data_IF_405902901983
#
_entry.id   IF_405902901983
#
_cell.length_a   1.000
_cell.length_b   1.000
_cell.length_c   1.000
_cell.angle_alpha   90.00
_cell.angle_beta   90.00
_cell.angle_gamma   90.00
#
_symmetry.space_group_name_H-M   'P 1'
#
loop_
_entity.id
_entity.type
_entity.pdbx_description
1 polymer ?
#
# COMPACT_ATOMS: atom_id res chain seq x y z
N UNK A 1 10.73 10.61 -28.75
CA UNK A 1 9.62 9.55 -28.33
C UNK A 1 9.40 10.08 -26.89
N UNK A 2 8.40 10.77 -26.49
CA UNK A 2 8.33 10.95 -24.92
C UNK A 2 7.65 10.08 -24.11
N UNK A 3 8.29 9.59 -23.56
CA UNK A 3 8.05 8.53 -22.53
C UNK A 3 6.62 9.12 -21.53
N UNK A 4 5.73 8.18 -21.94
CA UNK A 4 4.38 8.66 -21.36
C UNK A 4 4.80 8.16 -19.74
N UNK A 5 4.10 8.98 -18.96
CA UNK A 5 3.86 8.98 -17.51
C UNK A 5 3.30 7.91 -17.54
N UNK A 6 4.59 6.61 -16.63
CA UNK A 6 3.78 5.44 -15.57
C UNK A 6 2.90 6.14 -15.04
N UNK A 7 1.47 5.46 -14.80
CA UNK A 7 0.29 5.46 -14.23
C UNK A 7 0.42 4.47 -13.32
N UNK A 8 0.80 5.38 -11.85
CA UNK A 8 0.90 4.92 -10.43
C UNK A 8 -0.67 4.64 -10.17
N UNK A 9 -1.66 4.69 -10.49
CA UNK A 9 -2.93 4.66 -10.28
C UNK A 9 -3.56 3.43 -9.46
N UNK A 10 -3.42 1.87 -10.63
CA UNK A 10 -3.42 0.95 -10.47
C UNK A 10 -2.83 0.69 -8.96
N UNK A 11 -1.79 0.84 -8.63
CA UNK A 11 -0.98 0.44 -7.65
C UNK A 11 -1.81 1.61 -6.25
N UNK A 12 -1.90 2.54 -6.09
CA UNK A 12 -2.70 3.29 -5.41
C UNK A 12 -4.44 2.41 -5.09
N UNK A 13 -4.86 1.98 -5.95
CA UNK A 13 -5.73 1.80 -5.80
C UNK A 13 -5.83 0.65 -5.59
N UNK A 14 -4.95 -0.80 -5.69
CA UNK A 14 -4.88 -1.84 -5.51
C UNK A 14 -4.49 -1.63 -3.80
N UNK A 15 -3.71 -0.77 -3.50
CA UNK A 15 -3.00 -0.74 -1.68
C UNK A 15 -4.40 -0.22 -1.10
N UNK A 16 -5.63 0.61 -1.68
CA UNK A 16 -6.42 1.23 -1.10
C UNK A 16 -8.07 -0.09 -1.32
N UNK A 17 -8.03 -0.77 -2.02
CA UNK A 17 -8.84 -2.53 -1.98
C UNK A 17 -8.21 -3.02 -0.58
N UNK A 18 -6.80 -3.63 -0.61
CA UNK A 18 -6.35 -4.34 0.20
C UNK A 18 -6.93 -3.27 1.93
N UNK A 19 -6.55 -2.23 2.10
CA UNK A 19 -6.77 -1.70 3.45
C UNK A 19 -8.05 -1.66 3.77
N UNK A 20 -9.43 -1.59 2.67
CA UNK A 20 -10.46 -1.96 2.67
C UNK A 20 -11.33 -3.27 3.36
N UNK A 21 -10.52 -4.18 2.56
CA UNK A 21 -10.24 -6.01 2.53
C UNK A 21 -10.02 -5.76 4.23
N UNK A 22 -8.95 -5.29 4.86
CA UNK A 22 -8.90 -6.02 6.08
C UNK A 22 -9.56 -5.20 7.10
N UNK A 23 -9.70 -3.85 6.94
CA UNK A 23 -11.00 -3.37 8.05
C UNK A 23 -11.83 -4.25 8.31
N UNK A 24 -12.55 -5.39 6.68
CA UNK A 24 -14.01 -5.60 6.63
C UNK A 24 -13.36 -6.73 7.15
N UNK A 25 -11.87 -7.52 7.00
CA UNK A 25 -11.57 -8.85 8.35
C UNK A 25 -11.60 -8.33 9.76
N UNK A 26 -11.06 -7.02 10.03
CA UNK A 26 -11.23 -6.68 11.42
C UNK A 26 -12.37 -6.76 12.03
N UNK A 27 -13.64 -6.01 11.43
CA UNK A 27 -14.98 -6.17 11.80
C UNK A 27 -15.58 -7.65 11.98
N UNK A 28 -15.45 -8.44 10.59
CA UNK A 28 -15.70 -9.50 11.12
C UNK A 28 -15.35 -10.45 12.54
N UNK A 29 -13.94 -10.22 12.84
CA UNK A 29 -12.94 -10.96 13.82
C UNK A 29 -13.84 -9.99 14.79
N UNK A 30 -13.90 -8.89 15.20
CA UNK A 30 -14.72 -8.61 15.90
C UNK A 30 -16.09 -9.16 16.44
N UNK A 31 -17.08 -9.35 15.60
CA UNK A 31 -18.17 -9.92 15.39
C UNK A 31 -18.18 -11.75 15.72
N UNK A 32 -16.80 -12.04 15.83
CA UNK A 32 -16.72 -13.74 16.09
C UNK A 32 -16.24 -13.48 17.72
N UNK A 33 -15.54 -12.54 18.07
CA UNK A 33 -14.89 -12.51 18.87
C UNK A 33 -15.89 -12.12 20.12
N UNK A 34 -16.92 -11.88 19.73
CA UNK A 34 -17.94 -11.85 20.88
C UNK A 34 -18.50 -13.32 20.98
N UNK A 35 -18.40 -14.35 20.30
CA UNK A 35 -18.87 -15.66 20.32
C UNK A 35 -17.85 -16.52 20.77
N UNK A 36 -16.96 -16.29 20.80
CA UNK A 36 -15.74 -16.83 20.55
C UNK A 36 -14.63 -16.67 22.10
N UNK A 37 -14.61 -16.39 23.02
CA UNK A 37 -14.23 -15.87 24.47
C UNK A 37 -12.94 -17.03 24.82
N UNK A 38 -12.62 -18.01 24.28
CA UNK A 38 -11.92 -18.97 25.34
C UNK A 38 -10.39 -18.79 24.51
N UNK A 39 -9.14 -19.90 25.56
CA UNK A 39 -7.94 -19.75 25.33
C UNK A 39 -7.54 -19.91 23.85
N UNK A 40 -8.07 -20.46 23.25
CA UNK A 40 -7.89 -20.65 21.64
C UNK A 40 -8.57 -19.47 20.95
N UNK A 41 -9.32 -18.89 21.29
CA UNK A 41 -9.22 -17.34 20.62
C UNK A 41 -8.01 -16.61 21.11
N UNK A 42 -7.51 -16.67 22.42
CA UNK A 42 -6.16 -15.78 22.52
C UNK A 42 -5.05 -15.79 21.70
N UNK A 43 -4.74 -17.50 22.04
CA UNK A 43 -3.54 -18.25 20.95
C UNK A 43 -4.11 -17.61 19.32
N UNK A 44 -5.10 -17.75 18.84
CA UNK A 44 -5.54 -16.95 17.35
C UNK A 44 -4.88 -15.97 17.40
N UNK A 45 -5.25 -14.71 18.03
CA UNK A 45 -4.78 -13.42 17.89
C UNK A 45 -3.17 -13.09 17.95
N UNK A 46 -2.67 -13.98 18.91
CA UNK A 46 -1.28 -13.49 19.02
C UNK A 46 -0.38 -14.59 17.95
N UNK A 47 -0.47 -15.44 17.28
CA UNK A 47 0.19 -16.56 16.25
C UNK A 47 -0.07 -15.78 15.22
N UNK A 48 -1.77 -15.08 14.62
CA UNK A 48 -2.25 -15.20 13.45
C UNK A 48 -2.21 -13.85 13.12
N UNK A 49 -3.10 -12.94 14.52
CA UNK A 49 -3.57 -11.68 13.72
C UNK A 49 -2.32 -10.51 14.42
N UNK A 50 -1.71 -10.74 15.42
CA UNK A 50 -0.57 -9.85 15.97
C UNK A 50 0.43 -8.74 15.54
N UNK A 51 0.85 -9.92 13.71
CA UNK A 51 1.79 -9.46 12.99
C UNK A 51 0.95 -8.49 11.76
N UNK A 52 -0.60 -9.19 11.75
CA UNK A 52 -1.01 -8.12 10.51
C UNK A 52 -1.34 -6.81 10.57
N UNK A 53 -1.79 -6.50 11.70
CA UNK A 53 -2.11 -4.20 11.29
C UNK A 53 -0.51 -3.71 11.23
N UNK A 54 0.85 -4.42 12.21
CA UNK A 54 1.90 -3.81 12.29
C UNK A 54 2.50 -3.79 10.54
N UNK A 55 2.07 -5.34 9.47
CA UNK A 55 2.65 -5.33 8.55
C UNK A 55 1.48 -4.53 7.36
N UNK A 56 0.54 -4.52 7.58
CA UNK A 56 0.00 -3.50 6.61
C UNK A 56 0.45 -2.26 6.35
N UNK A 57 0.43 -1.72 7.81
CA UNK A 57 0.98 -0.08 7.90
C UNK A 57 2.53 -0.05 7.03
N UNK A 58 3.29 -0.63 7.44
CA UNK A 58 4.77 -1.34 6.46
C UNK A 58 4.41 -0.53 5.29
N UNK A 59 3.82 -2.17 4.76
CA UNK A 59 3.17 -2.60 3.56
C UNK A 59 2.84 -0.59 2.69
N UNK A 60 2.29 -0.21 3.45
CA UNK A 60 1.23 0.87 2.65
C UNK A 60 2.38 1.82 2.46
N UNK A 61 2.94 2.33 3.99
CA UNK A 61 4.19 3.32 3.67
C UNK A 61 5.53 2.51 2.64
N UNK A 62 5.84 1.61 2.46
CA UNK A 62 6.80 1.09 1.35
C UNK A 62 5.83 1.07 -0.28
N UNK A 63 4.60 1.17 0.02
CA UNK A 63 4.05 1.78 -1.42
C UNK A 63 4.27 2.82 -2.09
N UNK A 64 3.77 4.11 -0.65
CA UNK A 64 3.90 5.23 -1.13
C UNK A 64 5.10 5.61 -0.98
N UNK A 65 5.82 5.43 -0.80
CA UNK A 65 7.37 5.67 -0.72
C UNK A 65 7.72 4.84 -2.20
N UNK A 66 7.80 4.04 -2.39
CA UNK A 66 7.71 3.73 -4.39
C UNK A 66 7.38 4.81 -5.25
N UNK A 67 6.27 4.77 -4.42
CA UNK A 67 5.30 5.95 -5.53
C UNK A 67 5.82 7.35 -5.80
N UNK A 68 6.49 7.74 -4.77
CA UNK A 68 6.78 8.91 -4.62
C UNK A 68 8.27 9.13 -5.44
N UNK A 69 9.09 7.64 -4.58
CA UNK A 69 10.35 7.95 -6.05
C UNK A 69 9.97 7.46 -7.31
N UNK A 70 8.95 7.32 -7.62
CA UNK A 70 8.76 6.96 -9.01
C UNK A 70 8.53 8.43 -9.63
N UNK A 71 7.59 9.08 -9.22
CA UNK A 71 7.18 10.74 -9.68
C UNK A 71 8.19 11.37 -9.94
N UNK A 72 9.37 11.48 -8.65
CA UNK A 72 10.28 11.86 -8.70
C UNK A 72 11.11 12.08 -9.63
N UNK A 73 11.30 10.04 -10.18
CA UNK A 73 12.56 10.12 -10.82
C UNK A 73 11.90 10.51 -12.46
N UNK A 74 10.28 9.79 -12.61
CA UNK A 74 9.61 10.79 -14.05
C UNK A 74 9.94 12.37 -13.92
N UNK A 75 9.98 13.47 -13.11
CA UNK A 75 9.46 14.27 -13.15
C UNK A 75 11.22 15.26 -13.87
N UNK A 76 12.26 14.36 -12.96
CA UNK A 76 14.11 14.30 -13.47
C UNK A 76 14.10 14.23 -15.09
N UNK A 77 13.61 12.94 -15.19
CA UNK A 77 13.99 12.22 -16.47
C UNK A 77 13.00 13.14 -17.44
N UNK A 78 11.71 13.65 -17.29
CA UNK A 78 11.08 15.14 -18.46
C UNK A 78 12.00 15.96 -18.10
N UNK A 79 12.72 16.35 -17.35
CA UNK A 79 13.21 18.06 -16.90
C UNK A 79 14.66 17.88 -17.61
N UNK A 80 15.42 16.77 -17.97
CA UNK A 80 16.29 16.60 -18.77
C UNK A 80 15.64 16.16 -20.29
N UNK A 81 15.02 15.87 -20.47
CA UNK A 81 14.34 15.47 -21.97
C UNK A 81 14.01 17.16 -22.53
N UNK A 82 12.98 17.76 -21.63
CA UNK A 82 13.01 19.41 -21.97
C UNK A 82 14.56 19.96 -22.20
N UNK A 83 15.23 20.23 -21.07
CA UNK A 83 16.47 20.91 -21.33
C UNK A 83 17.41 20.56 -22.47
N UNK A 84 17.36 19.53 -23.08
CA UNK A 84 18.09 18.99 -24.46
C UNK A 84 17.74 19.57 -25.55
N UNK A 85 16.23 19.85 -25.47
CA UNK A 85 15.70 19.99 -26.75
C UNK A 85 15.87 21.45 -26.90
N UNK A 86 15.79 22.02 -25.90
CA UNK A 86 16.21 23.95 -25.94
C UNK A 86 17.89 24.35 -26.27
N UNK A 87 18.78 23.34 -26.68
CA UNK A 87 19.84 23.72 -26.99
C UNK A 87 20.36 23.37 -28.20
N UNK A 88 19.39 23.16 -29.17
CA UNK A 88 19.27 22.91 -30.33
C UNK A 88 18.74 24.03 -31.23
#
# INVERSE_FOLDING_TARGET
MGLDPLNISPLIDAQNRFKRDFLDFARIWQDAKDNWRDDRCRRFEQEHLGALGPSLNRFTAAVNEFADILRKAQTAVRDDAQGSDQLY
#
